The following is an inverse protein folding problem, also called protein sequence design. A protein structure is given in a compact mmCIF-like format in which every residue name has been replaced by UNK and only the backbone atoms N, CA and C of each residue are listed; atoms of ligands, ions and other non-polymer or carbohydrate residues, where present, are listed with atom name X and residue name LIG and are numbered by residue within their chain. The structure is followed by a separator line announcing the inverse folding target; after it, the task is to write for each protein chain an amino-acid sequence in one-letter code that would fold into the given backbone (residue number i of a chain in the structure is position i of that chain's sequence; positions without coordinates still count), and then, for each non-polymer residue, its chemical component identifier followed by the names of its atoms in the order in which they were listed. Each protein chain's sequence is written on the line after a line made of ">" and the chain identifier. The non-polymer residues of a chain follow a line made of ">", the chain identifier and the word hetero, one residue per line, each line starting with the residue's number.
data_IF_332858283839
#
_entry.id   IF_332858283839
#
_cell.length_a   1.000
_cell.length_b   1.000
_cell.length_c   1.000
_cell.angle_alpha   90.00
_cell.angle_beta   90.00
_cell.angle_gamma   90.00
#
_symmetry.space_group_name_H-M   'P 1'
#
loop_
_entity.id
_entity.type
_entity.pdbx_description
1 polymer ?
#
# COMPACT_ATOMS: atom_id res chain seq x y z
N UNK A 1 -33.94 2.86 -17.90
CA UNK A 1 -33.18 2.35 -17.04
C UNK A 1 -32.83 0.81 -17.87
N UNK A 2 -31.85 -0.13 -18.02
CA UNK A 2 -31.04 -1.35 -18.75
C UNK A 2 -31.94 -2.66 -17.88
N UNK A 3 -31.97 -2.54 -16.96
CA UNK A 3 -32.48 -3.85 -16.43
C UNK A 3 -33.78 -3.46 -15.88
N UNK A 4 -34.70 -4.57 -15.28
CA UNK A 4 -36.49 -4.52 -14.52
C UNK A 4 -35.65 -4.14 -13.31
N UNK A 5 -36.90 -3.70 -12.47
CA UNK A 5 -36.50 -3.12 -11.13
C UNK A 5 -36.97 -4.25 -10.65
N UNK A 6 -37.72 -5.18 -11.05
CA UNK A 6 -37.90 -6.72 -10.65
C UNK A 6 -36.69 -7.69 -9.91
N UNK A 7 -36.09 -7.38 -11.09
CA UNK A 7 -34.84 -8.74 -11.89
C UNK A 7 -33.73 -7.62 -10.11
N UNK A 8 -33.84 -6.56 -10.53
CA UNK A 8 -33.00 -5.89 -9.23
C UNK A 8 -32.83 -6.19 -7.94
N UNK A 9 -34.21 -6.27 -7.53
CA UNK A 9 -34.86 -6.66 -6.28
C UNK A 9 -34.66 -8.28 -5.90
N UNK A 10 -34.51 -8.89 -6.68
CA UNK A 10 -34.35 -10.43 -6.97
C UNK A 10 -33.24 -10.41 -5.56
N UNK A 11 -33.20 -11.48 -4.67
CA UNK A 11 -32.38 -12.16 -4.12
C UNK A 11 -31.46 -12.98 -4.29
N UNK A 12 -31.11 -13.47 -5.56
CA UNK A 12 -30.38 -14.24 -6.57
C UNK A 12 -29.51 -12.85 -7.15
N UNK A 13 -29.97 -11.89 -7.63
CA UNK A 13 -28.92 -10.83 -8.39
C UNK A 13 -29.01 -10.09 -7.25
N UNK A 14 -28.74 -10.37 -5.91
CA UNK A 14 -27.84 -9.81 -4.42
C UNK A 14 -27.08 -10.46 -4.34
N UNK A 15 -27.30 -11.64 -4.20
CA UNK A 15 -26.15 -12.88 -4.17
C UNK A 15 -25.17 -13.07 -5.41
N UNK A 16 -25.03 -12.81 -6.56
CA UNK A 16 -24.00 -12.83 -7.09
C UNK A 16 -23.91 -11.14 -7.19
N UNK A 17 -24.08 -10.10 -7.11
CA UNK A 17 -24.05 -8.70 -6.53
C UNK A 17 -22.77 -8.29 -5.71
N UNK A 18 -22.99 -9.50 -4.60
CA UNK A 18 -22.50 -9.66 -3.46
C UNK A 18 -21.17 -10.11 -3.52
N UNK A 19 -20.97 -11.56 -4.58
CA UNK A 19 -19.73 -12.16 -5.14
C UNK A 19 -18.78 -11.10 -5.84
N UNK A 20 -19.57 -9.93 -6.53
CA UNK A 20 -18.99 -9.39 -7.61
C UNK A 20 -18.08 -7.97 -6.64
N UNK A 21 -18.96 -7.57 -6.21
CA UNK A 21 -18.34 -6.62 -4.94
C UNK A 21 -17.54 -6.98 -3.65
N UNK A 22 -17.51 -8.13 -3.69
CA UNK A 22 -16.25 -9.10 -2.63
C UNK A 22 -14.63 -9.47 -3.48
N UNK A 23 -15.15 -9.75 -4.86
CA UNK A 23 -14.20 -9.80 -5.81
C UNK A 23 -12.99 -8.30 -5.98
N UNK A 24 -13.74 -7.37 -6.35
CA UNK A 24 -13.74 -6.03 -6.70
C UNK A 24 -13.15 -5.45 -5.22
N UNK A 25 -13.61 -5.48 -3.84
CA UNK A 25 -12.92 -4.59 -3.24
C UNK A 25 -12.01 -5.80 -2.39
N UNK A 26 -11.84 -7.12 -2.46
CA UNK A 26 -10.36 -7.33 -2.76
C UNK A 26 -9.39 -7.28 -3.05
N UNK A 27 -9.26 -6.98 -4.20
CA UNK A 27 -8.42 -6.73 -5.63
C UNK A 27 -8.30 -4.93 -5.63
N UNK A 28 -9.05 -4.39 -5.12
CA UNK A 28 -8.73 -2.90 -5.09
C UNK A 28 -7.86 -2.98 -3.99
N UNK A 29 -8.36 -3.38 -2.61
CA UNK A 29 -7.65 -3.12 -1.14
C UNK A 29 -6.12 -3.59 -1.72
N UNK A 30 -5.98 -4.97 -2.38
CA UNK A 30 -4.64 -5.50 -2.84
C UNK A 30 -3.75 -4.66 -3.24
N UNK A 31 -4.75 -4.35 -4.78
CA UNK A 31 -4.06 -3.12 -5.52
C UNK A 31 -3.53 -1.64 -5.19
N UNK A 32 -4.48 -0.96 -4.32
CA UNK A 32 -3.88 0.19 -3.42
C UNK A 32 -2.64 -0.38 -2.42
N UNK A 33 -2.75 -1.15 -1.58
CA UNK A 33 -1.59 -1.75 -0.91
C UNK A 33 -0.30 -2.36 -1.50
N UNK A 34 -0.34 -2.59 -2.39
CA UNK A 34 0.70 -2.96 -3.43
C UNK A 34 1.20 -1.39 -4.30
N UNK A 35 0.14 -0.76 -4.79
CA UNK A 35 0.79 0.67 -5.17
C UNK A 35 1.55 1.83 -4.37
N UNK A 36 1.01 1.54 -2.84
CA UNK A 36 2.09 2.22 -1.97
C UNK A 36 3.45 1.65 -2.20
N UNK A 37 4.66 2.85 -2.25
CA UNK A 37 5.81 2.71 -1.99
C UNK A 37 6.22 1.72 -1.16
N UNK A 38 6.97 0.73 -0.70
CA UNK A 38 7.96 -0.03 0.13
C UNK A 38 8.23 0.97 1.62
N UNK A 39 7.68 0.71 2.50
CA UNK A 39 8.08 1.86 3.62
C UNK A 39 9.17 0.75 4.22
N UNK A 40 10.41 1.34 4.22
CA UNK A 40 11.37 0.87 4.77
C UNK A 40 11.85 1.32 6.53
N UNK A 41 10.98 0.71 6.80
CA UNK A 41 11.10 0.83 8.72
C UNK A 41 12.34 1.55 9.02
N UNK A 42 13.39 0.76 8.56
CA UNK A 42 14.74 0.58 8.85
C UNK A 42 15.55 2.48 7.94
N UNK A 43 15.14 2.59 7.54
CA UNK A 43 15.06 4.04 6.83
C UNK A 43 14.96 5.36 7.58
N UNK A 44 13.95 4.89 8.35
CA UNK A 44 13.43 6.15 9.04
C UNK A 44 13.57 5.91 10.92
N UNK A 45 14.36 4.92 10.82
CA UNK A 45 14.98 4.73 12.31
C UNK A 45 16.38 5.20 12.52
N UNK A 46 16.29 6.55 13.59
CA UNK A 46 17.75 6.51 13.66
C UNK A 46 18.96 5.53 13.41
N UNK A 47 20.03 5.93 12.59
CA UNK A 47 21.08 5.19 12.54
C UNK A 47 22.04 5.32 13.95
N UNK A 48 21.74 4.26 14.51
CA UNK A 48 22.44 3.95 15.92
C UNK A 48 24.42 4.62 15.83
N UNK A 49 24.17 4.33 14.41
CA UNK A 49 25.86 4.51 14.20
C UNK A 49 26.46 5.84 13.74
N UNK A 50 26.60 6.66 14.63
CA UNK A 50 27.43 7.40 14.47
C UNK A 50 28.74 7.38 14.42
N UNK A 51 29.74 7.59 13.26
CA UNK A 51 31.12 7.04 12.76
C UNK A 51 32.12 7.82 14.13
N UNK A 52 32.58 7.03 14.95
CA UNK A 52 33.10 7.68 15.81
C UNK A 52 34.41 7.77 15.70
N UNK A 53 34.73 7.94 14.35
CA UNK A 53 36.30 7.97 13.98
C UNK A 53 36.00 8.36 12.35
N UNK A 54 36.37 9.79 12.43
CA UNK A 54 37.02 10.02 10.76
C UNK A 54 38.55 9.29 10.04
N UNK A 55 37.61 8.46 9.08
CA UNK A 55 38.61 7.62 8.26
C UNK A 55 38.88 8.66 7.37
N UNK A 56 39.22 9.98 6.93
CA UNK A 56 39.42 10.85 5.83
C UNK A 56 41.06 10.48 6.25
N UNK A 57 41.35 10.55 4.77
CA UNK A 57 42.47 10.60 4.37
C UNK A 57 43.39 12.31 4.73
N UNK A 58 42.61 13.27 4.72
CA UNK A 58 42.96 14.59 5.57
C UNK A 58 42.24 14.83 6.70
N UNK A 59 42.70 13.97 7.73
CA UNK A 59 41.23 14.52 8.80
C UNK A 59 41.61 16.11 9.82
N UNK A 60 42.54 16.74 9.27
CA UNK A 60 42.61 18.13 9.36
C UNK A 60 42.11 18.89 8.43
N UNK A 61 41.87 18.73 7.87
CA UNK A 61 41.62 19.73 6.14
C UNK A 61 40.45 21.03 7.07
N UNK A 62 40.81 22.52 6.69
CA UNK A 62 40.38 23.75 6.93
C UNK A 62 39.33 23.66 6.53
N UNK A 63 37.95 24.14 7.47
CA UNK A 63 36.90 24.28 7.09
C UNK A 63 36.82 25.40 5.52
#
# INVERSE_FOLDING_TARGET
>A
MLLPESLVRSHGFAVLAAFVAINTVVYVALSVAKALPKVYVRDHLPRTYHRAETRSIHPDAPR
#
